data_IF_437419502971
#
_entry.id   IF_437419502971
#
_cell.length_a   1.000
_cell.length_b   1.000
_cell.length_c   1.000
_cell.angle_alpha   90.00
_cell.angle_beta   90.00
_cell.angle_gamma   90.00
#
_symmetry.space_group_name_H-M   'P 1'
#
loop_
_entity.id
_entity.type
_entity.pdbx_description
1 polymer ?
#
# COMPACT_ATOMS: atom_id res chain seq x y z
N UNK A 1 2.98 30.90 11.86
CA UNK A 1 3.58 29.55 12.24
C UNK A 1 4.24 29.39 11.04
N UNK A 2 5.46 28.64 11.76
CA UNK A 2 6.91 28.46 10.30
C UNK A 2 6.06 27.70 8.95
N UNK A 3 6.13 27.73 7.79
CA UNK A 3 5.74 26.68 7.18
C UNK A 3 7.03 26.28 6.72
N UNK A 4 7.39 24.82 7.49
CA UNK A 4 8.33 23.70 7.80
C UNK A 4 8.12 23.11 6.58
N UNK A 5 8.43 23.55 5.09
CA UNK A 5 8.81 23.22 4.03
C UNK A 5 9.63 21.39 4.17
N UNK A 6 8.80 20.87 4.42
CA UNK A 6 8.88 19.36 3.70
C UNK A 6 9.80 19.30 2.87
N UNK A 7 11.15 19.14 3.14
CA UNK A 7 11.88 18.36 1.65
C UNK A 7 11.95 16.62 1.35
N UNK A 8 11.26 16.68 0.38
CA UNK A 8 11.05 14.97 0.65
C UNK A 8 12.56 14.49 0.06
N UNK A 9 12.62 13.69 0.94
CA UNK A 9 13.84 12.61 1.87
C UNK A 9 13.81 11.68 0.44
N UNK A 10 15.47 11.36 0.00
CA UNK A 10 15.15 10.24 -1.40
C UNK A 10 14.29 8.80 -0.96
N UNK A 11 14.49 8.65 0.61
CA UNK A 11 14.19 7.17 1.05
C UNK A 11 12.27 7.26 0.75
N UNK A 12 11.31 8.26 0.70
CA UNK A 12 9.92 8.60 0.62
C UNK A 12 9.49 7.76 -0.73
N UNK A 13 10.64 7.99 -2.07
CA UNK A 13 10.30 7.12 -3.13
C UNK A 13 10.93 5.98 -2.60
N UNK A 14 11.99 5.39 -2.13
CA UNK A 14 12.51 3.75 -1.65
C UNK A 14 11.43 3.17 -1.03
N UNK A 15 10.53 3.39 -0.12
CA UNK A 15 9.56 3.02 0.20
C UNK A 15 8.52 2.42 -1.13
N UNK A 16 8.37 3.10 -1.96
CA UNK A 16 7.02 2.68 -2.82
C UNK A 16 7.91 2.00 -3.94
N UNK A 17 9.19 2.02 -4.19
CA UNK A 17 10.16 1.39 -5.18
C UNK A 17 9.83 0.28 -4.49
N UNK A 18 10.23 -0.22 -3.23
CA UNK A 18 10.42 -1.54 -2.29
C UNK A 18 9.13 -2.12 -2.73
N UNK A 19 7.88 -1.24 -2.07
CA UNK A 19 6.35 -1.85 -2.23
C UNK A 19 6.25 -2.22 -3.55
N UNK A 20 6.43 -1.63 -4.61
CA UNK A 20 5.83 -2.09 -6.00
C UNK A 20 6.68 -3.13 -6.56
N UNK A 21 8.13 -3.60 -6.22
CA UNK A 21 8.84 -4.45 -6.42
C UNK A 21 8.46 -5.80 -6.17
N UNK A 22 8.19 -6.00 -4.40
CA UNK A 22 7.51 -6.95 -3.90
C UNK A 22 6.23 -7.32 -4.17
N UNK A 23 5.35 -6.23 -4.58
CA UNK A 23 3.88 -6.83 -5.42
C UNK A 23 3.74 -7.46 -6.81
N UNK A 24 5.34 -7.06 -7.11
CA UNK A 24 5.12 -7.61 -8.42
C UNK A 24 5.66 -9.17 -8.29
N UNK A 25 6.90 -9.02 -7.37
CA UNK A 25 7.11 -10.38 -7.01
C UNK A 25 5.96 -11.32 -6.06
N UNK A 26 5.05 -10.84 -5.39
CA UNK A 26 4.26 -11.88 -5.07
C UNK A 26 3.37 -11.90 -6.26
N UNK A 27 2.91 -11.62 -7.06
CA UNK A 27 1.94 -11.50 -8.35
C UNK A 27 2.75 -12.76 -9.22
N UNK A 28 3.97 -12.91 -9.37
CA UNK A 28 4.68 -13.73 -9.84
C UNK A 28 4.42 -15.38 -8.73
N UNK A 29 4.47 -15.03 -7.60
CA UNK A 29 4.31 -16.21 -6.85
C UNK A 29 2.81 -16.66 -7.15
N UNK A 30 2.29 -16.05 -6.88
CA UNK A 30 0.60 -15.94 -6.93
C UNK A 30 0.66 -17.69 -8.51
N UNK A 31 0.84 -16.96 -9.76
CA UNK A 31 0.87 -17.20 -10.70
C UNK A 31 1.40 -18.71 -10.65
N UNK A 32 2.56 -18.87 -10.54
CA UNK A 32 3.68 -19.41 -10.17
C UNK A 32 2.54 -21.19 -9.65
N UNK A 33 2.42 -20.76 -8.42
CA UNK A 33 1.38 -21.46 -7.89
C UNK A 33 0.58 -22.08 -8.01
N UNK A 34 -0.62 -21.38 -9.36
CA UNK A 34 -1.71 -21.02 -9.53
C UNK A 34 -1.32 -22.52 -11.46
N UNK A 35 -0.30 -22.12 -11.33
CA UNK A 35 0.13 -23.12 -12.79
C UNK A 35 0.56 -24.18 -12.15
N UNK A 36 1.65 -24.23 -11.11
CA UNK A 36 1.84 -26.15 -10.51
C UNK A 36 0.70 -26.55 -9.76
N UNK A 37 -0.47 -26.12 -9.77
CA UNK A 37 -1.77 -26.67 -9.41
C UNK A 37 -1.96 -26.57 -8.27
N UNK A 38 -1.38 -25.59 -7.36
CA UNK A 38 -1.58 -25.08 -6.05
C UNK A 38 -0.43 -25.95 -4.94
N UNK A 39 0.22 -26.83 -5.67
CA UNK A 39 1.36 -28.07 -4.43
C UNK A 39 2.55 -26.64 -4.36
N UNK A 40 2.85 -25.37 -4.59
CA UNK A 40 3.54 -24.51 -3.61
C UNK A 40 2.86 -23.59 -2.48
N UNK A 41 3.66 -24.19 -1.31
CA UNK A 41 3.35 -23.26 -0.34
C UNK A 41 2.37 -21.99 -0.64
N UNK A 42 1.54 -21.48 0.29
CA UNK A 42 1.28 -20.26 0.40
C UNK A 42 1.94 -18.99 1.03
N UNK A 43 2.72 -19.49 1.53
CA UNK A 43 3.82 -18.75 2.05
C UNK A 43 4.96 -18.24 0.89
N UNK A 44 4.92 -18.71 0.07
CA UNK A 44 6.19 -18.14 -0.98
C UNK A 44 5.29 -16.70 -1.35
N UNK A 45 3.81 -17.13 -1.59
CA UNK A 45 3.09 -15.63 -2.36
C UNK A 45 3.32 -14.72 -0.60
N UNK A 46 2.97 -15.29 -0.09
CA UNK A 46 2.37 -14.30 1.37
C UNK A 46 3.76 -13.29 2.10
N UNK A 47 5.06 -13.93 1.53
CA UNK A 47 6.16 -13.51 2.60
C UNK A 47 6.57 -12.06 1.63
N UNK A 48 6.76 -11.89 0.07
CA UNK A 48 6.53 -11.01 -0.94
C UNK A 48 5.51 -9.96 -0.30
N UNK A 49 3.98 -9.90 -0.32
CA UNK A 49 3.00 -9.71 -0.02
C UNK A 49 3.19 -8.71 1.59
N UNK A 50 3.64 -8.94 2.12
CA UNK A 50 3.35 -8.69 3.85
C UNK A 50 4.65 -7.57 3.91
N UNK A 51 5.65 -7.95 2.94
CA UNK A 51 7.26 -6.92 2.33
C UNK A 51 6.23 -5.51 1.78
N UNK A 52 5.80 -5.90 0.98
CA UNK A 52 5.40 -4.67 0.09
C UNK A 52 4.10 -4.29 0.26
N UNK A 53 3.32 -4.93 1.33
CA UNK A 53 2.26 -3.76 2.03
C UNK A 53 2.69 -3.42 2.92
N UNK A 54 3.63 -3.59 4.15
CA UNK A 54 4.18 -2.93 5.32
C UNK A 54 5.12 -1.91 4.70
N UNK A 55 5.71 -1.59 3.29
CA UNK A 55 6.30 -0.88 2.43
C UNK A 55 5.66 -0.14 2.28
N UNK A 56 4.61 -0.08 1.98
CA UNK A 56 3.38 0.89 1.24
C UNK A 56 2.87 1.44 2.55
N UNK A 57 2.54 0.75 3.71
CA UNK A 57 1.70 1.98 4.77
C UNK A 57 3.39 2.93 5.05
N UNK A 58 4.74 2.48 5.53
CA UNK A 58 5.25 3.17 5.96
C UNK A 58 5.76 4.58 4.91
N UNK A 59 5.59 4.32 3.52
CA UNK A 59 5.22 5.37 2.30
C UNK A 59 4.34 6.42 2.45
N UNK A 60 3.05 6.13 3.13
CA UNK A 60 2.37 6.52 3.19
C UNK A 60 2.17 7.36 4.56
N UNK A 61 2.81 6.78 5.92
CA UNK A 61 3.01 7.13 7.30
C UNK A 61 4.11 8.49 6.78
N UNK A 62 5.08 7.85 5.94
CA UNK A 62 6.20 9.39 5.77
C UNK A 62 5.34 10.15 4.80
N UNK A 63 4.17 10.13 4.16
CA UNK A 63 3.95 11.32 3.26
C UNK A 63 2.98 12.28 3.94
N UNK A 64 2.71 11.61 5.37
CA UNK A 64 2.05 12.48 6.34
C UNK A 64 2.07 13.94 7.28
N UNK A 65 3.68 14.23 7.09
CA UNK A 65 4.20 15.47 7.31
C UNK A 65 3.77 16.83 6.47
N UNK A 66 3.19 16.03 5.15
CA UNK A 66 3.27 16.99 3.51
C UNK A 66 1.82 17.02 3.74
N UNK A 67 1.20 16.27 4.36
CA UNK A 67 -0.26 16.49 4.54
C UNK A 67 -0.91 17.03 5.65
N UNK A 68 -0.36 17.23 6.84
CA UNK A 68 -0.64 17.66 8.00
C UNK A 68 -0.40 19.20 7.67
N UNK A 69 0.50 19.25 6.94
CA UNK A 69 0.40 21.42 6.35
C UNK A 69 -0.77 21.79 5.60
N UNK A 70 -1.26 20.96 4.81
CA UNK A 70 -2.62 21.21 3.94
C UNK A 70 -3.63 20.86 4.37
N UNK A 71 -3.96 19.98 4.86
CA UNK A 71 -5.44 19.39 5.18
C UNK A 71 -5.24 18.24 6.53
N UNK A 72 -5.36 18.91 7.57
CA UNK A 72 -4.84 18.62 9.16
C UNK A 72 -5.77 17.33 9.37
N UNK A 73 -7.08 17.53 9.41
CA UNK A 73 -7.95 16.46 9.37
C UNK A 73 -8.01 15.19 8.40
N UNK A 74 -7.52 15.46 7.35
CA UNK A 74 -7.31 14.41 6.36
C UNK A 74 -6.03 13.23 6.68
N UNK A 75 -5.23 14.42 7.27
CA UNK A 75 -4.12 13.67 7.53
C UNK A 75 -4.30 12.22 8.84
N UNK A 76 -4.97 13.40 9.89
CA UNK A 76 -5.13 12.30 11.24
C UNK A 76 -6.18 11.01 10.97
N UNK A 77 -6.46 11.58 10.27
CA UNK A 77 -7.69 10.26 9.66
C UNK A 77 -6.71 8.80 8.92
N UNK A 78 -5.83 9.33 7.88
CA UNK A 78 -4.98 8.65 6.92
C UNK A 78 -4.21 8.18 7.65
N UNK A 79 -3.12 8.98 8.67
CA UNK A 79 -2.45 8.10 10.11
C UNK A 79 -3.11 6.96 10.93
N UNK A 80 -4.29 7.56 11.35
CA UNK A 80 -4.85 6.66 12.20
C UNK A 80 -5.35 5.39 11.57
N UNK A 81 -5.91 5.24 9.84
CA UNK A 81 -6.15 4.15 8.85
C UNK A 81 -5.02 3.68 8.86
N UNK A 82 -3.46 4.23 8.45
CA UNK A 82 -2.30 3.35 8.01
C UNK A 82 -1.54 2.59 9.84
N UNK A 83 -2.20 3.39 10.70
CA UNK A 83 -1.65 2.53 11.72
C UNK A 83 -2.42 1.57 12.18
N UNK A 84 -3.69 1.35 11.44
CA UNK A 84 -4.81 0.33 12.06
C UNK A 84 -4.43 -0.79 10.86
N UNK A 85 -4.03 -0.70 9.72
CA UNK A 85 -4.04 -1.86 8.65
C UNK A 85 -2.15 -2.23 9.19
N UNK A 86 -1.55 -1.61 9.48
CA UNK A 86 0.27 -2.05 9.99
C UNK A 86 0.02 -2.97 11.43
N UNK A 87 -1.05 -2.90 12.47
CA UNK A 87 -1.54 -3.34 13.38
C UNK A 87 -2.33 -4.81 12.97
N UNK A 88 -2.98 -4.38 11.89
CA UNK A 88 -3.88 -5.31 11.32
C UNK A 88 -3.02 -6.85 10.42
N UNK A 89 -2.28 -5.74 10.21
CA UNK A 89 -0.80 -7.03 9.26
C UNK A 89 -0.17 -7.36 10.05
N UNK A 90 0.42 -7.10 10.96
CA UNK A 90 1.16 -7.75 12.36
C UNK A 90 0.63 -8.59 12.68
N UNK A 91 -0.75 -8.51 13.07
CA UNK A 91 -1.34 -9.56 13.42
C UNK A 91 -1.68 -10.66 12.79
N UNK A 92 -1.41 -10.43 11.82
CA UNK A 92 -1.95 -11.51 10.38
C UNK A 92 -0.60 -11.85 9.87
N UNK A 93 0.30 -11.30 10.17
CA UNK A 93 1.48 -12.09 9.71
C UNK A 93 2.15 -13.02 10.59
N UNK A 94 1.77 -12.60 12.09
CA UNK A 94 1.70 -13.56 13.37
C UNK A 94 1.04 -15.02 12.97
N UNK A 95 -0.25 -14.61 12.42
CA UNK A 95 -1.13 -15.64 12.51
C UNK A 95 -0.64 -16.72 11.21
N UNK A 96 -0.35 -16.05 10.49
CA UNK A 96 0.33 -16.95 9.21
C UNK A 96 1.48 -17.93 9.28
N UNK A 97 2.43 -17.62 10.13
CA UNK A 97 3.48 -18.22 10.67
C UNK A 97 3.33 -18.72 11.68
N UNK A 98 2.28 -18.47 12.73
CA UNK A 98 1.92 -19.60 13.83
C UNK A 98 1.33 -21.00 13.05
N UNK A 99 0.13 -20.92 11.85
CA UNK A 99 -0.40 -21.69 11.26
C UNK A 99 0.15 -22.16 10.25
N UNK A 100 1.79 -21.59 9.86
CA UNK A 100 2.57 -22.47 9.29
C UNK A 100 3.05 -23.35 9.83
N UNK A 101 3.46 -23.40 11.54
CA UNK A 101 4.63 -23.91 12.31
C UNK A 101 3.47 -24.61 13.00
N UNK A 102 2.63 -24.47 13.12
CA UNK A 102 1.34 -25.01 14.31
C UNK A 102 0.63 -26.71 13.77
N UNK A 103 0.24 -25.94 12.12
CA UNK A 103 -0.14 -27.36 11.24
C UNK A 103 -1.71 -27.24 11.02
N UNK A 104 -2.66 -26.12 11.92
CA UNK A 104 -3.55 -25.31 12.05
C UNK A 104 -4.04 -24.61 10.86
N UNK A 105 -4.22 -25.21 9.89
CA UNK A 105 -4.40 -24.57 8.49
C UNK A 105 -6.43 -23.79 8.70
N UNK A 106 -6.70 -23.52 9.53
CA UNK A 106 -7.88 -23.11 9.31
C UNK A 106 -8.03 -21.46 9.25
N UNK A 107 -7.98 -20.93 8.02
CA UNK A 107 -8.64 -19.97 7.79
C UNK A 107 -10.40 -19.49 8.42
N UNK A 108 -9.75 -19.36 9.61
CA UNK A 108 -10.65 -19.17 10.66
C UNK A 108 -11.83 -17.53 10.33
N UNK A 109 -12.84 -17.64 11.07
CA UNK A 109 -13.65 -16.28 10.55
C UNK A 109 -12.93 -14.91 11.05
N UNK A 110 -11.88 -15.42 12.16
CA UNK A 110 -10.77 -14.36 12.93
C UNK A 110 -10.16 -13.42 11.53
N UNK A 111 -9.02 -14.87 11.16
CA UNK A 111 -8.45 -14.33 9.68
C UNK A 111 -8.96 -13.43 8.71
N UNK A 112 -10.47 -13.81 8.31
CA UNK A 112 -10.93 -13.20 7.10
C UNK A 112 -11.34 -11.79 7.79
N UNK A 113 -11.82 -11.73 9.18
CA UNK A 113 -12.20 -10.18 9.41
C UNK A 113 -10.90 -9.45 9.28
N UNK A 114 -10.03 -10.35 9.93
CA UNK A 114 -8.55 -9.32 9.68
C UNK A 114 -8.42 -8.62 9.01
N UNK A 115 -8.84 -9.66 7.90
CA UNK A 115 -7.96 -9.33 6.35
C UNK A 115 -9.26 -8.44 5.71
N UNK A 116 -10.17 -8.31 6.09
CA UNK A 116 -11.59 -7.18 5.94
C UNK A 116 -11.36 -6.02 6.85
N UNK A 117 -10.86 -5.84 7.94
CA UNK A 117 -10.53 -4.56 8.45
C UNK A 117 -8.23 -4.20 8.02
N UNK A 118 -7.73 -5.22 7.78
CA UNK A 118 -6.93 -4.68 6.96
C UNK A 118 -6.93 -3.79 5.40
N UNK A 119 -7.77 -4.62 4.72
CA UNK A 119 -8.15 -4.07 3.55
C UNK A 119 -9.36 -2.85 3.67
N UNK A 120 -10.24 -2.45 4.35
CA UNK A 120 -10.75 -0.87 4.89
C UNK A 120 -9.59 -0.02 5.29
N UNK A 121 -8.59 -0.46 5.77
CA UNK A 121 -7.74 0.80 6.82
C UNK A 121 -6.66 0.80 5.33
N UNK A 122 -6.57 -0.08 4.66
CA UNK A 122 -5.20 0.49 3.60
C UNK A 122 -6.31 1.36 2.80
N UNK A 123 -7.57 1.00 2.24
CA UNK A 123 -8.76 2.01 1.39
C UNK A 123 -8.71 3.22 2.24
N UNK A 124 -8.78 3.47 3.72
CA UNK A 124 -8.82 4.46 3.98
C UNK A 124 -7.59 5.35 4.32
N UNK A 125 -6.60 4.51 4.35
CA UNK A 125 -4.98 5.44 4.03
C UNK A 125 -5.07 5.91 2.97
N UNK A 126 -4.82 4.75 1.81
CA UNK A 126 -4.80 5.59 0.20
C UNK A 126 -5.82 6.56 0.37
N UNK A 127 -6.90 6.37 0.31
CA UNK A 127 -8.02 7.71 -0.02
C UNK A 127 -7.94 9.02 0.20
N UNK A 128 -7.44 8.92 1.81
CA UNK A 128 -6.70 10.47 2.45
C UNK A 128 -5.52 11.24 1.76
N UNK A 129 -4.61 10.10 1.25
CA UNK A 129 -3.37 10.29 0.24
C UNK A 129 -3.56 10.98 -0.77
N UNK A 130 -4.59 10.03 -1.48
CA UNK A 130 -4.59 10.48 -3.00
C UNK A 130 -5.16 11.93 -3.22
N UNK A 131 -6.42 12.63 -2.32
CA UNK A 131 -7.43 13.35 -1.92
C UNK A 131 -6.40 14.61 -2.29
N UNK A 132 -5.52 14.31 -1.22
CA UNK A 132 -4.58 15.45 -1.13
C UNK A 132 -3.82 15.67 -2.15
N UNK A 133 -2.99 14.59 -2.63
CA UNK A 133 -2.52 14.72 -3.21
C UNK A 133 -3.03 15.23 -4.86
N UNK A 134 -4.51 14.86 -5.22
CA UNK A 134 -5.00 14.92 -6.27
C UNK A 134 -5.59 16.51 -6.51
N UNK A 135 -5.37 17.29 -5.21
CA UNK A 135 -5.71 19.06 -5.44
C UNK A 135 -4.13 20.03 -5.61
N UNK A 136 -3.47 18.85 -5.52
CA UNK A 136 -2.33 20.41 -5.80
C UNK A 136 -1.84 19.21 -7.41
N UNK A 137 -2.13 20.39 -8.31
CA UNK A 137 -1.51 19.68 -9.93
C UNK A 137 -0.09 19.52 -9.90
N UNK A 138 0.69 19.80 -8.66
CA UNK A 138 2.53 19.24 -9.26
C UNK A 138 1.92 17.76 -8.52
N UNK A 139 1.13 17.59 -7.80
CA UNK A 139 1.33 15.96 -7.12
C UNK A 139 0.24 15.16 -7.83
N UNK A 140 -0.57 15.55 -8.65
CA UNK A 140 -1.61 14.75 -9.34
C UNK A 140 -1.14 13.14 -9.63
N UNK A 141 0.23 13.07 -10.72
CA UNK A 141 0.13 12.26 -10.43
C UNK A 141 1.06 11.12 -9.84
N UNK A 142 1.00 11.85 -8.69
CA UNK A 142 1.19 10.76 -7.23
C UNK A 142 -0.58 10.65 -6.39
N UNK A 143 -1.43 11.18 -6.81
CA UNK A 143 -2.70 11.27 -6.49
C UNK A 143 -3.13 10.15 -6.97
N UNK A 144 -2.88 10.03 -8.47
CA UNK A 144 -3.33 8.93 -9.28
C UNK A 144 -2.74 7.93 -9.39
N UNK A 145 -2.09 7.34 -9.07
CA UNK A 145 -1.25 6.43 -8.71
C UNK A 145 -1.49 6.11 -7.20
N UNK A 146 -2.25 6.68 -6.11
CA UNK A 146 -2.37 6.02 -4.75
C UNK A 146 -3.65 5.54 -4.80
N UNK A 147 -4.67 6.42 -6.19
CA UNK A 147 -5.82 6.20 -6.35
C UNK A 147 -6.22 4.59 -6.73
N UNK A 148 -5.33 4.12 -7.85
CA UNK A 148 -5.42 2.96 -7.81
C UNK A 148 -5.46 1.34 -6.81
N UNK A 149 -4.45 1.97 -5.73
CA UNK A 149 -4.83 1.10 -4.55
C UNK A 149 -6.78 0.67 -3.96
N UNK A 150 -7.00 2.40 -3.81
CA UNK A 150 -8.40 2.34 -3.39
C UNK A 150 -9.19 1.58 -4.23
N UNK A 151 -8.91 1.80 -6.00
CA UNK A 151 -10.09 1.24 -7.05
C UNK A 151 -9.98 -0.50 -6.59
N UNK A 152 -8.72 -1.15 -6.63
CA UNK A 152 -8.27 -2.41 -6.40
C UNK A 152 -8.85 -2.94 -5.31
N UNK A 153 -8.68 -2.51 -4.35
CA UNK A 153 -9.03 -3.35 -2.97
C UNK A 153 -10.88 -2.65 -2.63
N UNK A 154 -11.23 -1.63 -3.18
CA UNK A 154 -12.41 -1.20 -2.94
C UNK A 154 -13.30 -2.15 -3.97
N UNK A 155 -12.63 -2.91 -5.25
CA UNK A 155 -13.47 -3.40 -5.79
C UNK A 155 -13.09 -5.22 -4.81
N UNK A 156 -12.28 -5.65 -4.61
CA UNK A 156 -12.17 -6.72 -3.79
C UNK A 156 -13.28 -6.45 -2.73
N UNK A 157 -13.46 -5.77 -1.96
CA UNK A 157 -14.09 -5.61 -0.82
C UNK A 157 -15.91 -5.86 -1.71
N UNK A 158 -15.90 -4.92 -2.59
CA UNK A 158 -17.06 -4.87 -3.20
C UNK A 158 -17.67 -6.46 -3.14
N UNK A 159 -16.55 -7.12 -4.34
CA UNK A 159 -16.88 -8.42 -4.75
C UNK A 159 -17.03 -9.80 -3.39
N UNK A 160 -16.12 -8.87 -2.71
CA UNK A 160 -16.36 -10.10 -1.11
C UNK A 160 -17.86 -10.04 -0.19
N UNK A 161 -18.23 -8.91 -0.22
CA UNK A 161 -19.23 -8.57 0.55
C UNK A 161 -21.01 -9.27 -0.89
N UNK A 162 -20.43 -9.39 -2.40
CA UNK A 162 -21.46 -9.98 -3.20
C UNK A 162 -21.20 -11.17 -3.24
N UNK A 163 -20.46 -11.64 -3.65
CA UNK A 163 -19.78 -13.41 -3.73
C UNK A 163 -19.42 -14.03 -2.87
N UNK A 164 -18.35 -13.51 -1.55
CA UNK A 164 -18.02 -14.07 -0.43
C UNK A 164 -16.63 -13.48 -0.58
N UNK A 165 -16.13 -13.60 0.93
CA UNK A 165 -14.61 -13.31 1.09
C UNK A 165 -13.55 -13.97 0.04
N UNK A 166 -14.27 -15.03 -0.43
CA UNK A 166 -12.71 -16.02 -1.61
C UNK A 166 -12.86 -15.44 -2.44
N UNK A 167 -13.87 -15.00 -3.03
CA UNK A 167 -14.02 -14.59 -4.23
C UNK A 167 -13.65 -13.22 -4.51
N UNK A 168 -13.84 -12.32 -3.59
CA UNK A 168 -13.21 -11.09 -3.65
C UNK A 168 -11.36 -11.18 -3.15
N UNK A 169 -11.18 -12.06 -2.68
CA UNK A 169 -9.95 -12.17 -2.18
C UNK A 169 -9.15 -13.13 -3.72
N UNK A 170 -9.73 -13.48 -4.17
CA UNK A 170 -9.23 -14.32 -5.40
C UNK A 170 -9.08 -12.90 -6.41
N UNK A 171 -9.10 -12.30 -6.61
CA UNK A 171 -8.96 -10.74 -7.39
C UNK A 171 -7.64 -10.48 -7.17
N UNK A 172 -7.16 -10.79 -5.82
CA UNK A 172 -5.49 -10.71 -5.67
C UNK A 172 -5.01 -11.07 -6.86
N UNK A 173 -4.52 -12.11 -7.59
CA UNK A 173 -4.40 -12.73 -8.82
C UNK A 173 -4.51 -11.61 -9.87
N UNK A 174 -4.93 -10.73 -9.55
CA UNK A 174 -5.05 -9.49 -10.65
C UNK A 174 -4.81 -8.07 -10.38
N UNK A 175 -5.17 -7.92 -8.75
CA UNK A 175 -4.91 -6.95 -8.28
C UNK A 175 -3.60 -6.53 -8.00
N UNK A 176 -2.51 -7.64 -7.69
CA UNK A 176 -1.64 -7.43 -6.71
C UNK A 176 -0.27 -6.92 -8.15
N UNK A 177 -0.52 -6.84 -9.29
CA UNK A 177 0.05 -6.80 -10.42
C UNK A 177 -0.31 -4.98 -10.69
N UNK A 178 -1.22 -4.65 -10.55
CA UNK A 178 -1.70 -3.24 -10.43
C UNK A 178 -1.37 -2.54 -9.61
N UNK A 179 -1.25 -3.14 -8.33
CA UNK A 179 -1.00 -2.11 -7.19
C UNK A 179 0.35 -2.13 -7.37
N UNK A 180 1.09 -2.99 -7.84
CA UNK A 180 2.73 -2.82 -7.81
C UNK A 180 3.17 -2.10 -8.77
N UNK A 181 2.69 -2.13 -10.24
CA UNK A 181 2.61 -0.68 -10.78
C UNK A 181 2.49 0.37 -10.43
N UNK A 182 1.28 0.36 -9.94
CA UNK A 182 1.32 1.99 -9.48
C UNK A 182 2.24 2.33 -8.02
N UNK A 183 2.37 1.84 -7.20
CA UNK A 183 4.13 1.96 -6.58
C UNK A 183 4.84 2.03 -7.15
N UNK A 184 5.22 1.69 -7.83
CA UNK A 184 6.43 1.86 -8.81
C UNK A 184 5.99 3.35 -9.42
N UNK A 185 5.28 3.60 -9.80
CA UNK A 185 4.49 4.73 -10.77
C UNK A 185 4.74 6.37 -9.56
N UNK A 186 4.66 5.89 -7.88
CA UNK A 186 4.34 6.63 -6.77
C UNK A 186 5.52 7.37 -6.70
N UNK A 187 6.76 5.89 -7.00
CA UNK A 187 8.05 6.14 -6.62
C UNK A 187 8.64 7.09 -7.66
N UNK A 188 8.38 6.85 -8.94
CA UNK A 188 8.94 7.69 -9.93
C UNK A 188 8.62 9.41 -9.82
N UNK A 189 6.97 9.39 -9.53
CA UNK A 189 6.71 10.76 -9.28
C UNK A 189 7.27 11.07 -8.41
N UNK A 190 7.50 10.38 -6.88
CA UNK A 190 8.06 11.23 -5.69
C UNK A 190 9.85 11.78 -6.38
N UNK A 191 10.16 10.80 -7.05
CA UNK A 191 12.11 11.26 -7.27
C UNK A 191 12.32 11.87 -7.67
N UNK A 192 11.12 12.15 -8.94
CA UNK A 192 11.04 13.29 -10.53
C UNK A 192 11.24 14.71 -9.34
N UNK A 193 9.90 15.14 -8.36
CA UNK A 193 9.88 16.03 -7.81
C UNK A 193 11.05 16.25 -6.66
N UNK A 194 11.73 15.51 -6.25
CA UNK A 194 12.22 15.82 -5.28
C UNK A 194 14.03 16.07 -6.12
N UNK A 195 14.11 15.69 -7.39
CA UNK A 195 14.90 16.25 -8.70
C UNK A 195 14.50 17.86 -8.81
N UNK A 196 13.45 18.32 -9.13
CA UNK A 196 13.06 19.68 -9.35
C UNK A 196 13.03 20.33 -8.09
N UNK A 197 12.92 19.98 -6.61
CA UNK A 197 13.28 21.23 -5.32
C UNK A 197 14.56 20.81 -5.34
N UNK A 198 15.53 20.59 -5.57
CA UNK A 198 16.89 20.23 -5.28
C UNK A 198 17.95 21.46 -6.47
N UNK A 199 17.54 21.58 -7.72
CA UNK A 199 17.11 22.31 -9.33
C UNK A 199 16.96 23.49 -8.40
N UNK A 200 15.74 23.79 -8.18
CA UNK A 200 15.08 25.08 -7.50
C UNK A 200 15.99 26.21 -6.60
N UNK A 201 16.59 24.96 -5.63
CA UNK A 201 17.10 25.99 -4.60
C UNK A 201 19.07 26.19 -4.83
N UNK A 202 19.34 25.84 -6.17
CA UNK A 202 20.44 26.20 -6.80
C UNK A 202 20.44 27.02 -7.63
N UNK A 203 19.16 27.11 -7.99
CA UNK A 203 19.13 28.67 -8.86
C UNK A 203 18.66 29.84 -8.15
N UNK A 204 18.39 29.59 -7.07
CA UNK A 204 17.87 30.41 -5.92
C UNK A 204 19.10 31.44 -5.11
N UNK A 205 20.41 30.19 -5.32
CA UNK A 205 21.30 31.06 -4.50
C UNK A 205 22.65 31.70 -5.62
N UNK A 206 22.43 31.31 -6.89
CA UNK A 206 22.87 31.83 -8.20
C UNK A 206 22.82 33.64 -8.24
#
# INVERSE_FOLDING_TARGET
MQNVQYTPTSWDARFFLIAGGFMLINTLCLWARHFSGYQLSILWPAIPAIIGLASSVLGLYKLHPRIASRAPTLAKWGAGFALAALLALSIGACWVIASAVLGDATRGVGMQALIGVFMVAMVGAFICNALVCLRDSASRTLGMALSVPVACWGVMILVGVISGPEVGLSLDFYTNGLLGTAFLTASVALKKRTGETCSDMHNAEA
#
